data_IF_260272916282
#
_entry.id   IF_260272916282
#
_cell.length_a   1.000
_cell.length_b   1.000
_cell.length_c   1.000
_cell.angle_alpha   90.00
_cell.angle_beta   90.00
_cell.angle_gamma   90.00
#
_symmetry.space_group_name_H-M   'P 1'
#
loop_
_entity.id
_entity.type
_entity.pdbx_description
1 polymer ?
#
# COMPACT_ATOMS: atom_id res chain seq x y z
N UNK A 1 -9.19 -28.79 92.22
CA UNK A 1 -8.76 -29.09 91.07
C UNK A 1 -9.40 -28.83 89.89
N UNK A 2 -8.84 -27.84 89.09
CA UNK A 2 -8.69 -26.80 88.34
C UNK A 2 -7.62 -26.89 86.61
N UNK A 3 -8.70 -27.96 85.88
CA UNK A 3 -8.03 -28.58 84.55
C UNK A 3 -7.77 -27.33 83.51
N UNK A 4 -6.62 -27.03 83.05
CA UNK A 4 -6.25 -26.25 82.03
C UNK A 4 -6.15 -27.06 80.57
N UNK A 5 -7.18 -26.28 80.04
CA UNK A 5 -7.24 -26.65 78.12
C UNK A 5 -5.88 -25.80 77.96
N UNK A 6 -5.12 -27.00 76.98
CA UNK A 6 -4.09 -26.34 76.48
C UNK A 6 -4.87 -26.15 74.75
N UNK A 7 -4.50 -24.80 73.94
CA UNK A 7 -5.51 -24.58 72.55
C UNK A 7 -4.13 -24.39 71.92
N UNK A 8 -4.41 -25.24 70.73
CA UNK A 8 -3.50 -25.62 69.39
C UNK A 8 -3.22 -23.96 68.90
N UNK A 9 -2.43 -23.49 68.97
CA UNK A 9 -1.98 -22.52 67.44
C UNK A 9 -1.59 -23.48 66.27
N UNK A 10 -2.77 -22.93 65.42
CA UNK A 10 -2.58 -23.11 63.73
C UNK A 10 -1.79 -22.03 62.82
N UNK A 11 -0.55 -22.24 62.52
CA UNK A 11 0.06 -21.16 61.59
C UNK A 11 -0.14 -21.26 60.34
N UNK A 12 -0.45 -20.28 59.94
CA UNK A 12 -1.04 -20.05 58.43
C UNK A 12 0.18 -19.81 57.77
N UNK A 13 0.52 -20.87 56.91
CA UNK A 13 1.63 -20.39 55.73
C UNK A 13 0.98 -20.27 54.63
N UNK A 14 1.25 -19.34 54.65
CA UNK A 14 0.81 -17.93 53.18
C UNK A 14 1.85 -18.52 51.93
N UNK A 15 1.75 -19.21 51.13
CA UNK A 15 2.05 -19.46 50.18
C UNK A 15 1.71 -18.21 48.84
N UNK A 16 2.67 -17.77 49.41
CA UNK A 16 3.06 -16.49 47.88
C UNK A 16 2.93 -17.36 46.53
N UNK A 17 2.57 -17.32 45.96
CA UNK A 17 2.20 -17.89 44.35
C UNK A 17 2.90 -16.60 43.19
N UNK A 18 4.27 -16.71 43.20
CA UNK A 18 4.79 -15.55 42.20
C UNK A 18 4.42 -16.09 40.83
N UNK A 19 3.43 -15.40 39.96
CA UNK A 19 2.77 -15.24 38.46
C UNK A 19 3.80 -14.93 38.30
N UNK A 20 4.84 -15.56 37.66
CA UNK A 20 5.98 -15.48 36.60
C UNK A 20 5.27 -15.13 34.89
N UNK A 21 4.27 -13.96 34.80
CA UNK A 21 3.97 -13.72 33.61
C UNK A 21 5.23 -13.30 32.53
N UNK A 22 5.31 -13.91 31.21
CA UNK A 22 6.00 -14.11 30.62
C UNK A 22 5.82 -12.84 30.04
N UNK A 23 6.91 -11.84 29.95
CA UNK A 23 7.02 -10.64 29.64
C UNK A 23 6.44 -10.83 27.71
N UNK A 24 6.07 -10.84 27.29
CA UNK A 24 5.45 -10.90 25.65
C UNK A 24 6.32 -9.41 25.36
N UNK A 25 7.36 -9.31 25.27
CA UNK A 25 8.24 -8.35 24.49
C UNK A 25 7.51 -7.54 22.80
N UNK A 26 6.87 -6.46 23.60
CA UNK A 26 6.23 -5.96 22.49
C UNK A 26 7.41 -5.62 21.47
N UNK A 27 7.46 -5.93 20.21
CA UNK A 27 8.44 -5.77 19.32
C UNK A 27 8.63 -4.68 18.79
N UNK A 28 9.57 -3.62 19.75
CA UNK A 28 9.34 -2.05 19.13
C UNK A 28 9.33 -1.94 17.68
N UNK A 29 7.99 -0.91 16.89
CA UNK A 29 7.52 -0.70 15.80
C UNK A 29 9.10 -0.09 15.45
N UNK A 30 9.74 -0.75 14.27
CA UNK A 30 11.11 0.24 13.56
C UNK A 30 10.38 0.90 12.36
N UNK A 31 9.92 2.30 12.28
CA UNK A 31 9.97 2.62 11.11
C UNK A 31 10.85 2.91 10.42
N UNK A 32 12.06 2.17 10.35
CA UNK A 32 13.06 2.54 9.13
C UNK A 32 13.16 0.89 8.45
N UNK A 33 12.16 0.01 8.96
CA UNK A 33 12.58 -1.63 8.97
C UNK A 33 12.50 -1.84 7.20
N UNK A 34 11.60 -1.25 6.39
CA UNK A 34 11.83 -0.85 5.04
C UNK A 34 13.23 -0.69 4.52
N UNK A 35 13.28 0.87 4.92
CA UNK A 35 14.62 0.91 4.46
C UNK A 35 15.75 -0.11 4.73
N UNK A 36 16.11 -0.77 5.80
CA UNK A 36 16.94 -1.36 6.37
C UNK A 36 17.06 -2.64 5.50
N UNK A 37 15.79 -3.19 5.09
CA UNK A 37 15.63 -3.80 3.93
C UNK A 37 16.35 -4.03 3.02
N UNK A 38 15.78 -3.06 2.05
CA UNK A 38 16.12 -2.60 1.00
C UNK A 38 17.61 -2.27 0.92
N UNK A 39 18.14 -0.68 1.76
CA UNK A 39 19.32 -0.47 1.36
C UNK A 39 20.40 -1.67 2.35
N UNK A 40 20.14 -2.42 2.99
CA UNK A 40 21.18 -3.49 4.06
C UNK A 40 21.08 -4.87 3.38
N UNK A 41 20.24 -5.07 2.94
CA UNK A 41 19.80 -6.74 2.52
C UNK A 41 19.49 -6.50 0.48
N UNK A 42 18.37 -5.67 0.18
CA UNK A 42 18.18 -6.33 -1.07
C UNK A 42 19.15 -5.76 -2.26
N UNK A 43 19.32 -4.39 -1.91
CA UNK A 43 20.74 -4.05 -2.73
C UNK A 43 21.97 -4.27 -2.89
N UNK A 44 22.42 -4.49 -1.45
CA UNK A 44 23.20 -5.51 -1.20
C UNK A 44 23.64 -6.73 -2.10
N UNK A 45 22.75 -7.30 -2.03
CA UNK A 45 22.69 -9.06 -2.19
C UNK A 45 22.50 -8.77 -4.15
N UNK A 46 21.44 -7.52 -4.41
CA UNK A 46 21.77 -7.46 -5.73
C UNK A 46 23.01 -7.45 -6.34
N UNK A 47 23.54 -6.35 -6.41
CA UNK A 47 25.18 -5.88 -6.57
C UNK A 47 26.27 -7.22 -6.50
N UNK A 48 26.26 -7.58 -5.24
CA UNK A 48 27.11 -8.49 -5.13
C UNK A 48 26.93 -10.12 -5.97
N UNK A 49 25.56 -10.42 -5.94
CA UNK A 49 25.40 -11.93 -6.11
C UNK A 49 23.99 -11.73 -7.36
N UNK A 50 23.21 -10.85 -8.25
CA UNK A 50 22.50 -10.94 -8.69
C UNK A 50 21.64 -12.20 -8.18
N UNK A 51 21.29 -11.80 -6.82
CA UNK A 51 20.16 -12.04 -6.39
C UNK A 51 19.46 -11.13 -5.34
N UNK A 52 18.20 -10.54 -5.67
CA UNK A 52 17.78 -9.05 -5.00
C UNK A 52 17.11 -10.00 -3.54
N UNK A 53 17.27 -11.08 -3.12
CA UNK A 53 16.36 -11.30 -1.54
C UNK A 53 16.57 -10.65 -0.22
N UNK A 54 16.42 -10.22 0.36
CA UNK A 54 14.77 -11.17 0.55
C UNK A 54 13.66 -9.97 -0.47
N UNK A 55 13.90 -9.14 -1.49
CA UNK A 55 12.80 -8.74 -2.55
C UNK A 55 12.93 -9.12 -3.14
N UNK A 56 11.88 -9.53 -3.95
CA UNK A 56 11.26 -10.14 -5.44
C UNK A 56 12.19 -9.39 -7.00
N UNK A 57 12.63 -8.34 -6.67
CA UNK A 57 13.25 -7.45 -7.95
C UNK A 57 14.09 -6.76 -7.07
N UNK A 58 15.17 -6.19 -7.61
CA UNK A 58 15.73 -4.98 -7.85
C UNK A 58 16.05 -4.40 -8.53
N UNK A 59 15.64 -3.46 -9.45
CA UNK A 59 16.17 -2.66 -10.85
C UNK A 59 17.34 -1.26 -10.07
N UNK A 60 18.21 -1.41 -10.87
CA UNK A 60 19.63 -0.47 -10.82
C UNK A 60 19.70 0.36 -12.16
N UNK A 61 19.03 -0.10 -13.42
CA UNK A 61 19.57 0.00 -14.55
C UNK A 61 20.04 1.64 -14.37
N UNK A 62 19.19 2.34 -14.03
CA UNK A 62 19.31 4.29 -13.75
C UNK A 62 20.29 4.40 -12.19
N UNK A 63 21.05 3.41 -11.95
CA UNK A 63 21.45 3.46 -10.96
C UNK A 63 20.66 3.25 -9.46
N UNK A 64 21.25 3.28 -8.32
CA UNK A 64 20.84 3.27 -6.92
C UNK A 64 20.07 4.38 -6.88
N UNK A 65 20.60 5.90 -7.03
CA UNK A 65 19.78 6.66 -6.95
C UNK A 65 18.56 7.13 -7.50
N UNK A 66 17.73 5.73 -8.78
CA UNK A 66 16.65 5.92 -9.31
C UNK A 66 16.60 4.77 -9.55
N UNK A 67 17.13 3.72 -9.06
CA UNK A 67 16.50 2.26 -8.65
C UNK A 67 15.38 2.09 -8.08
N UNK A 68 14.62 1.26 -8.66
CA UNK A 68 13.47 0.40 -6.95
C UNK A 68 14.22 -1.08 -6.70
N UNK A 69 12.67 -1.32 -5.45
CA UNK A 69 13.30 -2.70 -5.22
C UNK A 69 11.67 -3.06 -4.99
N UNK A 70 10.74 -4.44 -5.35
CA UNK A 70 10.00 -4.45 -5.25
C UNK A 70 9.85 -6.10 -4.06
N UNK A 71 9.26 -5.53 -2.96
CA UNK A 71 9.54 -6.63 -1.56
C UNK A 71 7.96 -6.62 -1.77
N UNK A 72 7.84 -8.12 -1.51
CA UNK A 72 6.45 -8.93 -0.99
C UNK A 72 5.83 -8.32 -0.01
N UNK A 73 4.79 -7.55 0.73
CA UNK A 73 4.00 -7.41 2.11
C UNK A 73 4.15 -8.39 2.54
N UNK A 74 4.39 -8.01 4.17
CA UNK A 74 3.75 -9.02 5.43
C UNK A 74 1.88 -9.65 5.24
N UNK A 75 1.38 -8.25 4.73
CA UNK A 75 -0.16 -7.92 4.86
C UNK A 75 -0.84 -8.94 3.91
N UNK A 76 -1.62 -9.36 3.79
CA UNK A 76 -2.09 -10.93 2.92
C UNK A 76 -1.52 -10.96 1.53
N UNK A 77 -1.97 -11.73 0.94
CA UNK A 77 -1.53 -12.89 0.09
C UNK A 77 -0.72 -12.15 -0.91
N UNK A 78 -0.76 -11.07 -1.63
CA UNK A 78 -1.11 -10.52 -3.35
C UNK A 78 -0.64 -9.31 -3.28
N UNK A 79 -0.22 -8.19 -1.69
CA UNK A 79 0.07 -7.28 -1.80
C UNK A 79 1.56 -7.10 -2.03
N UNK A 80 2.04 -6.87 -2.71
CA UNK A 80 3.53 -5.91 -3.21
C UNK A 80 4.11 -4.46 -3.08
N UNK A 81 5.01 -4.32 -2.58
CA UNK A 81 5.77 -2.71 -2.17
C UNK A 81 6.65 -2.43 -3.07
N UNK A 82 6.48 -1.37 -4.32
CA UNK A 82 7.62 -0.36 -4.73
C UNK A 82 7.92 0.09 -3.85
N UNK A 83 9.42 0.39 -3.52
CA UNK A 83 10.64 0.84 -2.75
C UNK A 83 11.71 1.25 -3.34
N UNK A 84 11.95 2.95 -3.47
CA UNK A 84 13.44 3.52 -4.43
C UNK A 84 14.13 3.35 -3.16
N UNK A 85 15.28 2.54 -3.98
CA UNK A 85 16.07 2.53 -3.65
C UNK A 85 17.44 3.66 -3.06
N UNK A 86 16.95 4.75 -3.20
CA UNK A 86 17.52 6.06 -2.52
C UNK A 86 16.48 6.28 -1.31
N UNK A 87 17.05 6.95 -0.53
CA UNK A 87 16.43 7.56 0.67
C UNK A 87 15.24 8.73 0.18
N UNK A 88 14.15 7.74 0.45
CA UNK A 88 12.76 8.87 0.28
C UNK A 88 11.95 8.41 1.54
N UNK A 89 11.97 9.64 2.50
CA UNK A 89 10.90 9.42 3.16
C UNK A 89 9.33 9.55 2.90
N UNK A 90 8.93 9.70 2.22
CA UNK A 90 7.81 9.73 1.54
C UNK A 90 6.87 10.35 0.60
N UNK A 91 5.61 10.92 0.28
CA UNK A 91 5.22 11.66 -0.43
C UNK A 91 5.64 13.27 -0.43
N UNK A 92 5.97 13.74 0.40
CA UNK A 92 6.13 15.08 1.16
C UNK A 92 7.52 15.17 0.19
N UNK A 93 7.94 14.18 0.06
CA UNK A 93 9.95 14.04 -0.02
C UNK A 93 10.13 14.89 -1.54
N UNK A 94 10.78 15.98 -1.36
CA UNK A 94 11.64 16.92 -2.42
C UNK A 94 12.01 16.33 -3.84
N UNK A 95 12.70 15.07 -3.86
CA UNK A 95 13.69 14.40 -4.54
C UNK A 95 12.44 13.81 -5.00
N UNK A 96 10.97 13.76 -5.21
CA UNK A 96 10.11 13.39 -5.62
C UNK A 96 9.67 14.23 -7.02
N UNK A 97 10.02 15.28 -6.71
CA UNK A 97 9.82 16.80 -7.43
C UNK A 97 11.12 17.32 -8.60
N UNK A 98 12.12 16.54 -8.33
CA UNK A 98 13.17 17.07 -8.53
C UNK A 98 13.12 16.44 -10.46
N UNK A 99 13.48 17.53 -11.42
CA UNK A 99 13.45 17.14 -12.58
C UNK A 99 14.15 16.17 -13.13
N UNK A 100 14.96 15.13 -12.32
CA UNK A 100 15.58 14.07 -12.92
C UNK A 100 14.85 13.04 -11.95
N UNK A 101 13.56 13.27 -11.13
CA UNK A 101 12.92 12.17 -10.59
C UNK A 101 12.84 10.89 -11.29
N UNK A 102 12.87 9.54 -11.09
CA UNK A 102 12.23 8.32 -10.81
C UNK A 102 10.82 8.48 -11.11
N UNK A 103 9.91 7.75 -12.53
CA UNK A 103 8.68 7.83 -11.94
C UNK A 103 8.38 6.73 -11.51
N UNK A 104 8.46 6.42 -10.43
CA UNK A 104 8.18 5.49 -9.29
C UNK A 104 6.93 4.54 -9.59
N UNK A 105 5.39 5.52 -10.12
CA UNK A 105 4.53 4.91 -10.10
C UNK A 105 4.27 4.47 -11.67
N UNK A 106 4.98 4.54 -11.96
CA UNK A 106 5.44 3.85 -14.11
C UNK A 106 5.91 2.43 -13.71
N UNK A 107 7.05 2.55 -12.59
CA UNK A 107 7.52 0.84 -12.40
C UNK A 107 6.66 0.20 -11.39
N UNK A 108 6.01 0.72 -10.29
CA UNK A 108 4.92 0.19 -9.41
C UNK A 108 3.82 -0.28 -10.67
N UNK A 109 3.62 0.28 -11.66
CA UNK A 109 2.67 -0.43 -12.58
C UNK A 109 3.12 -1.66 -13.72
N UNK A 110 4.19 -1.63 -13.28
CA UNK A 110 4.89 -2.86 -14.18
C UNK A 110 5.17 -3.55 -13.22
N UNK A 111 5.28 -3.27 -12.24
CA UNK A 111 5.45 -4.42 -10.69
C UNK A 111 3.91 -5.43 -10.25
N UNK A 112 3.24 -4.87 -11.23
CA UNK A 112 1.68 -5.71 -11.16
C UNK A 112 1.74 -6.49 -11.36
N UNK A 113 2.59 -7.28 -12.13
CA UNK A 113 3.15 -8.41 -12.57
C UNK A 113 3.86 -9.57 -11.44
N UNK A 114 3.96 -9.16 -10.26
CA UNK A 114 4.07 -9.83 -9.16
C UNK A 114 2.52 -10.03 -8.54
N UNK A 115 1.46 -9.37 -8.43
CA UNK A 115 0.14 -9.36 -8.17
C UNK A 115 -0.71 -10.80 -8.48
N UNK A 116 0.07 -10.56 -9.90
CA UNK A 116 -1.23 -11.36 -10.76
C UNK A 116 -0.52 -12.85 -10.45
N UNK A 117 1.21 -13.12 -10.43
CA UNK A 117 1.75 -14.30 -10.34
C UNK A 117 1.46 -14.64 -9.14
N UNK A 118 1.32 -14.14 -7.82
CA UNK A 118 1.18 -14.39 -6.78
C UNK A 118 -0.67 -15.25 -6.74
N UNK A 119 -1.75 -14.31 -7.72
CA UNK A 119 -2.93 -15.54 -7.79
C UNK A 119 -2.78 -16.16 -8.78
N UNK A 120 -2.11 -16.47 -9.36
CA UNK A 120 -1.53 -17.41 -10.46
C UNK A 120 -2.69 -17.04 -11.91
N UNK A 121 -3.11 -15.79 -12.39
CA UNK A 121 -3.12 -15.51 -13.48
C UNK A 121 -3.58 -13.69 -13.49
N UNK A 122 -3.39 -13.20 -15.04
CA UNK A 122 -4.07 -11.91 -15.11
C UNK A 122 -5.21 -11.35 -14.58
N UNK A 123 -4.73 -10.45 -13.91
CA UNK A 123 -6.47 -9.11 -13.82
C UNK A 123 -6.88 -7.93 -14.55
N UNK A 124 -8.17 -7.79 -14.76
CA UNK A 124 -8.27 -6.60 -15.31
C UNK A 124 -8.08 -5.68 -15.00
N UNK A 125 -8.04 -4.36 -15.49
CA UNK A 125 -6.73 -3.58 -15.85
C UNK A 125 -7.48 -2.85 -14.57
N UNK A 126 -9.14 -2.59 -14.48
CA UNK A 126 -9.42 -1.89 -13.42
C UNK A 126 -9.45 -2.73 -11.77
N UNK A 127 -8.64 -3.62 -11.83
CA UNK A 127 -8.65 -4.75 -10.99
C UNK A 127 -7.33 -4.57 -10.18
N UNK A 128 -6.56 -3.82 -10.67
CA UNK A 128 -5.23 -3.34 -10.09
C UNK A 128 -5.07 -2.00 -10.06
N UNK A 129 -4.44 -1.86 -8.20
CA UNK A 129 -4.13 -0.25 -7.81
C UNK A 129 -3.16 -0.30 -7.45
N UNK A 130 -2.45 1.22 -7.39
CA UNK A 130 -0.97 1.64 -6.59
C UNK A 130 -1.64 2.45 -5.71
N UNK A 131 -0.91 2.35 -4.65
CA UNK A 131 -1.36 3.87 -3.62
C UNK A 131 -0.27 3.85 -2.77
N UNK A 132 0.04 5.12 -2.17
CA UNK A 132 0.56 6.00 -1.14
C UNK A 132 0.02 6.64 -0.32
N UNK A 133 0.23 6.59 1.16
CA UNK A 133 -0.33 6.66 2.29
C UNK A 133 0.44 8.33 2.37
N UNK A 134 -0.79 9.27 2.69
CA UNK A 134 0.10 10.80 3.91
C UNK A 134 1.23 9.68 5.21
N UNK A 135 1.86 11.04 5.39
CA UNK A 135 2.83 11.24 6.45
C UNK A 135 1.69 10.92 7.81
N UNK A 136 0.38 10.86 7.77
CA UNK A 136 -0.11 10.60 9.24
C UNK A 136 -0.92 8.82 8.91
N UNK A 137 -0.85 8.45 7.72
CA UNK A 137 -1.35 6.79 7.71
C UNK A 137 -0.01 6.18 7.33
N UNK A 138 0.77 6.26 7.09
CA UNK A 138 2.16 5.71 6.91
C UNK A 138 2.84 5.22 8.34
N UNK A 139 3.15 3.90 8.35
CA UNK A 139 4.20 3.27 9.60
C UNK A 139 5.50 3.48 8.83
N UNK A 140 5.99 3.78 7.94
CA UNK A 140 7.50 3.14 7.63
C UNK A 140 7.78 4.47 6.83
N UNK A 141 9.06 4.89 7.58
CA UNK A 141 9.70 6.44 6.83
C UNK A 141 10.37 6.18 5.50
N UNK A 142 10.12 5.17 4.67
CA UNK A 142 10.55 4.79 3.51
C UNK A 142 9.50 5.19 2.27
N UNK A 143 9.55 5.92 1.57
CA UNK A 143 8.59 5.79 0.51
C UNK A 143 8.20 4.04 -0.55
N UNK A 144 7.14 3.91 -0.03
CA UNK A 144 6.45 2.84 -0.37
C UNK A 144 5.49 2.70 -1.53
N UNK A 145 4.82 2.02 -2.62
CA UNK A 145 3.81 2.25 -3.11
C UNK A 145 3.01 0.99 -3.05
N UNK A 146 2.30 0.77 -2.63
CA UNK A 146 1.57 -0.32 -2.27
C UNK A 146 0.94 -0.87 -3.49
N UNK A 147 1.06 -2.01 -3.99
CA UNK A 147 0.63 -2.53 -5.70
C UNK A 147 -0.43 -3.83 -5.06
N UNK A 148 -1.46 -3.48 -5.22
CA UNK A 148 -2.26 -4.91 -5.38
C UNK A 148 -3.56 -4.52 -5.83
N UNK A 149 -4.31 -5.64 -5.66
CA UNK A 149 -5.81 -5.63 -6.13
C UNK A 149 -7.02 -4.21 -5.58
N UNK A 150 -7.48 -4.03 -6.60
CA UNK A 150 -8.57 -2.68 -5.67
C UNK A 150 -9.74 -3.59 -5.48
N UNK A 151 -10.17 -2.74 -4.48
CA UNK A 151 -11.23 -3.43 -3.60
C UNK A 151 -12.34 -3.51 -4.59
N UNK A 152 -13.38 -3.88 -4.39
CA UNK A 152 -14.41 -4.31 -5.56
C UNK A 152 -15.72 -3.16 -5.53
N UNK A 153 -15.82 -2.67 -4.44
CA UNK A 153 -16.89 -1.43 -3.91
C UNK A 153 -15.93 -0.09 -4.95
N UNK A 154 -15.03 -0.11 -4.74
CA UNK A 154 -14.07 0.93 -5.16
C UNK A 154 -13.92 0.76 -6.70
N UNK A 155 -13.86 -0.43 -7.16
CA UNK A 155 -14.15 -0.52 -8.21
C UNK A 155 -15.42 -0.06 -9.52
N UNK A 156 -16.20 -0.79 -8.57
CA UNK A 156 -17.70 -0.69 -9.15
C UNK A 156 -18.51 0.98 -8.79
N UNK A 157 -17.73 1.83 -8.22
CA UNK A 157 -17.62 3.26 -7.73
C UNK A 157 -16.98 3.56 -9.08
N UNK A 158 -16.03 3.57 -9.42
CA UNK A 158 -15.32 3.95 -10.59
C UNK A 158 -15.30 3.65 -11.91
N UNK A 159 -16.03 2.61 -11.82
CA UNK A 159 -16.64 2.67 -13.04
C UNK A 159 -17.85 3.14 -13.70
N UNK A 160 -18.60 3.51 -12.23
CA UNK A 160 -19.66 4.15 -12.47
C UNK A 160 -19.68 5.65 -13.02
N UNK A 161 -18.78 6.13 -12.39
CA UNK A 161 -18.10 7.61 -12.30
C UNK A 161 -17.36 7.85 -13.71
N UNK A 162 -16.68 6.75 -14.40
CA UNK A 162 -15.76 6.72 -15.76
C UNK A 162 -15.56 7.72 -16.57
N UNK A 163 -17.24 7.81 -17.09
CA UNK A 163 -17.40 9.17 -18.13
C UNK A 163 -17.48 10.28 -17.40
N UNK A 164 -17.28 10.64 -16.23
CA UNK A 164 -17.43 12.27 -15.21
C UNK A 164 -16.00 12.40 -14.89
N UNK A 165 -15.13 11.44 -15.12
CA UNK A 165 -14.07 11.65 -14.81
C UNK A 165 -13.16 12.70 -15.70
N UNK A 166 -12.51 13.70 -15.60
CA UNK A 166 -11.64 14.37 -16.60
C UNK A 166 -10.22 14.72 -16.54
N UNK A 167 -10.19 15.20 -17.62
CA UNK A 167 -8.41 15.21 -17.34
C UNK A 167 -7.56 16.32 -16.53
N UNK A 168 -8.92 17.43 -15.81
CA UNK A 168 -8.07 18.07 -14.85
C UNK A 168 -8.68 17.48 -12.99
N UNK A 169 -7.92 17.53 -12.04
CA UNK A 169 -8.17 17.35 -11.11
C UNK A 169 -9.59 17.80 -10.41
N UNK A 170 -10.77 17.22 -9.60
CA UNK A 170 -12.13 17.67 -9.31
C UNK A 170 -12.43 16.96 -8.80
N UNK A 171 -13.46 17.38 -7.76
CA UNK A 171 -13.81 16.37 -6.92
C UNK A 171 -14.91 15.28 -6.89
N UNK A 172 -14.76 14.38 -7.03
CA UNK A 172 -15.50 13.08 -7.30
C UNK A 172 -17.07 13.09 -7.32
N UNK A 173 -18.19 12.97 -7.99
CA UNK A 173 -19.67 13.12 -7.12
C UNK A 173 -20.00 12.39 -6.46
N UNK A 174 -19.77 11.26 -5.99
CA UNK A 174 -19.62 10.19 -5.10
C UNK A 174 -18.63 9.76 -4.29
N UNK A 175 -18.47 9.33 -2.51
CA UNK A 175 -17.61 8.73 -1.94
C UNK A 175 -16.99 7.44 -2.69
N UNK A 176 -15.63 7.41 -2.52
CA UNK A 176 -14.95 6.26 -3.06
C UNK A 176 -14.69 5.50 -1.83
N UNK A 177 -15.08 4.33 -1.72
CA UNK A 177 -14.38 3.70 -0.52
C UNK A 177 -14.74 4.44 1.25
N UNK A 178 -15.99 5.06 1.11
CA UNK A 178 -16.60 5.95 2.07
C UNK A 178 -15.69 7.50 2.19
N UNK A 179 -14.88 7.37 1.55
CA UNK A 179 -14.28 8.80 1.46
C UNK A 179 -14.43 9.54 0.38
N UNK A 180 -14.25 11.35 0.24
CA UNK A 180 -14.37 12.13 -0.37
C UNK A 180 -12.74 11.89 -0.94
N UNK A 181 -12.98 11.88 -2.50
CA UNK A 181 -11.84 12.04 -3.34
C UNK A 181 -11.64 13.24 -4.14
N UNK A 182 -10.93 13.53 -4.74
CA UNK A 182 -10.67 14.54 -6.15
C UNK A 182 -9.92 13.64 -7.15
N UNK A 183 -10.39 13.74 -8.55
CA UNK A 183 -9.65 12.39 -9.36
C UNK A 183 -10.02 13.38 -10.56
N UNK A 184 -8.73 12.70 -11.51
CA UNK A 184 -8.73 12.93 -13.23
C UNK A 184 -8.55 11.70 -13.43
N UNK A 185 -8.25 11.66 -15.05
CA UNK A 185 -7.51 10.67 -16.25
C UNK A 185 -6.57 10.84 -16.98
N UNK A 186 -5.74 10.07 -17.27
CA UNK A 186 -4.37 9.88 -17.51
C UNK A 186 -4.75 9.06 -18.64
N UNK A 187 -4.46 9.17 -19.93
CA UNK A 187 -4.46 8.06 -21.01
C UNK A 187 -3.01 7.47 -21.65
N UNK A 188 -3.42 6.62 -21.86
CA UNK A 188 -1.95 5.51 -22.03
C UNK A 188 -1.90 4.09 -21.24
N UNK A 189 -1.49 3.28 -21.76
CA UNK A 189 -1.15 2.01 -21.58
C UNK A 189 -0.18 1.89 -20.27
N UNK A 190 0.77 3.01 -20.09
CA UNK A 190 1.54 2.52 -19.40
C UNK A 190 1.34 4.38 -18.45
N UNK A 191 2.28 4.92 -17.42
CA UNK A 191 2.13 5.56 -16.96
C UNK A 191 3.62 6.42 -17.05
N UNK A 192 4.16 6.13 -18.27
CA UNK A 192 5.54 6.47 -19.16
C UNK A 192 4.71 8.28 -19.55
N UNK A 193 5.78 9.04 -18.94
CA UNK A 193 5.57 10.46 -19.23
C UNK A 193 4.09 11.38 -18.41
N UNK A 194 4.05 10.30 -17.50
CA UNK A 194 2.64 11.02 -16.51
C UNK A 194 3.36 10.69 -15.13
N UNK A 195 3.73 11.19 -14.98
CA UNK A 195 4.04 10.81 -13.03
C UNK A 195 3.32 11.61 -12.59
N UNK A 196 2.43 10.77 -11.31
CA UNK A 196 1.45 10.98 -10.49
C UNK A 196 1.42 12.13 -9.32
N UNK A 197 3.17 11.92 -9.20
CA UNK A 197 3.58 12.81 -8.15
C UNK A 197 3.62 14.19 -8.93
N UNK A 198 4.66 14.67 -9.33
CA UNK A 198 3.77 15.74 -10.15
C UNK A 198 2.26 16.29 -10.58
N UNK A 199 1.62 15.41 -11.00
CA UNK A 199 0.24 15.89 -11.48
C UNK A 199 -0.73 16.25 -10.45
N UNK A 200 0.03 15.36 -9.09
CA UNK A 200 -1.10 16.16 -8.04
C UNK A 200 -0.09 17.47 -7.38
N UNK A 201 1.05 17.21 -7.05
CA UNK A 201 1.59 18.55 -6.46
C UNK A 201 1.44 20.09 -7.36
N UNK A 202 1.35 19.86 -8.85
CA UNK A 202 1.07 20.76 -10.00
C UNK A 202 -0.41 21.34 -9.81
N UNK A 203 -0.79 20.23 -10.31
CA UNK A 203 -2.66 20.19 -10.62
C UNK A 203 -3.67 20.37 -9.65
N UNK A 204 -3.19 20.52 -8.13
CA UNK A 204 -3.90 20.58 -7.12
C UNK A 204 -3.80 21.78 -5.91
N UNK A 205 -4.55 23.05 -6.43
CA UNK A 205 -4.08 24.17 -5.87
C UNK A 205 -3.43 24.05 -4.16
N UNK A 206 -2.08 24.35 -3.69
CA UNK A 206 -1.64 24.54 -2.73
C UNK A 206 -0.82 22.59 -2.35
N UNK A 207 -1.23 21.84 -3.17
CA UNK A 207 -0.33 20.49 -2.75
C UNK A 207 0.57 20.25 -2.84
N UNK A 208 1.68 21.29 -3.34
CA UNK A 208 2.92 21.04 -3.74
C UNK A 208 3.57 21.72 -1.48
N UNK A 209 2.64 22.33 -1.30
CA UNK A 209 3.00 22.88 -0.14
C UNK A 209 2.65 21.74 1.02
N UNK A 210 1.96 21.19 0.80
CA UNK A 210 1.22 20.45 1.81
C UNK A 210 1.04 18.81 1.70
N UNK A 211 2.08 18.11 0.59
CA UNK A 211 2.20 16.70 0.03
C UNK A 211 2.11 15.76 1.31
N UNK A 212 2.56 16.18 2.62
CA UNK A 212 2.74 15.28 3.33
C UNK A 212 1.42 15.03 4.45
N UNK A 213 0.24 15.21 4.02
CA UNK A 213 -1.22 15.68 4.12
C UNK A 213 -1.61 14.64 2.76
N UNK A 214 -1.45 14.85 1.93
CA UNK A 214 -1.80 13.92 0.51
C UNK A 214 -1.82 12.97 0.66
N UNK A 215 -2.70 11.50 0.17
CA UNK A 215 -2.53 10.41 -0.42
C UNK A 215 -2.96 10.69 -1.99
N UNK A 216 -2.33 9.44 -2.49
CA UNK A 216 -2.14 9.76 -4.09
C UNK A 216 -2.65 7.64 -4.57
N UNK A 217 -3.99 7.82 -5.14
CA UNK A 217 -3.90 6.07 -5.22
C UNK A 217 -4.16 6.55 -6.99
N UNK A 218 -3.90 5.26 -7.67
CA UNK A 218 -3.81 4.95 -9.31
C UNK A 218 -4.14 3.90 -9.56
N UNK A 219 -5.49 3.71 -10.04
CA UNK A 219 -6.27 2.63 -10.74
C UNK A 219 -6.37 2.30 -12.23
N UNK A 220 -5.91 1.17 -12.61
CA UNK A 220 -5.72 1.08 -14.22
C UNK A 220 -7.34 1.19 -14.37
N UNK A 221 -7.99 1.77 -15.89
CA UNK A 221 -9.08 2.16 -16.38
C UNK A 221 -9.10 1.55 -17.86
N UNK A 222 -10.04 1.51 -18.44
CA UNK A 222 -10.31 1.61 -19.70
C UNK A 222 -11.51 2.41 -19.90
N UNK A 223 -11.47 3.79 -20.78
CA UNK A 223 -12.29 4.47 -21.14
C UNK A 223 -12.68 4.20 -22.68
N UNK A 224 -13.76 5.48 -23.10
CA UNK A 224 -14.43 5.13 -24.22
C UNK A 224 -13.93 4.21 -25.41
N UNK A 225 -14.18 3.75 -26.20
CA UNK A 225 -13.38 3.07 -27.22
C UNK A 225 -12.88 2.01 -26.86
N UNK A 226 -12.63 1.39 -25.36
CA UNK A 226 -12.02 0.20 -24.69
C UNK A 226 -10.27 0.94 -24.34
N UNK A 227 -10.22 2.41 -24.69
CA UNK A 227 -9.09 2.95 -24.29
C UNK A 227 -8.04 3.04 -23.27
N UNK A 228 -7.06 2.36 -23.09
CA UNK A 228 -6.64 1.81 -21.70
C UNK A 228 -6.09 3.49 -21.21
N UNK A 229 -6.29 4.04 -19.94
CA UNK A 229 -5.98 4.81 -19.02
C UNK A 229 -6.00 4.47 -17.95
N UNK A 230 -5.44 5.59 -17.13
CA UNK A 230 -5.62 5.65 -15.48
C UNK A 230 -6.43 6.68 -15.23
N UNK A 231 -7.17 6.08 -13.50
CA UNK A 231 -8.17 7.10 -12.60
C UNK A 231 -6.72 7.39 -11.71
N UNK A 232 -6.44 8.55 -11.47
CA UNK A 232 -5.41 9.27 -10.37
C UNK A 232 -6.74 9.70 -9.30
N UNK A 233 -6.59 9.43 -7.93
CA UNK A 233 -7.03 9.61 -6.46
C UNK A 233 -6.35 10.62 -5.84
N UNK A 234 -6.48 11.51 -5.39
CA UNK A 234 -5.82 12.91 -4.01
C UNK A 234 -6.80 12.37 -3.01
N UNK A 235 -6.51 12.75 -1.86
CA UNK A 235 -7.29 12.99 -0.87
C UNK A 235 -6.08 13.40 0.06
N UNK A 236 -6.58 14.99 0.84
CA UNK A 236 -6.09 15.73 1.85
C UNK A 236 -6.32 14.79 3.14
N UNK A 237 -5.93 14.74 4.18
CA UNK A 237 -5.83 14.36 5.46
C UNK A 237 -7.12 15.13 5.91
N UNK A 238 -7.82 14.74 6.77
CA UNK A 238 -8.50 15.31 7.97
C UNK A 238 -8.55 14.57 9.17
N UNK A 239 -7.71 14.89 10.08
CA UNK A 239 -8.05 14.32 11.41
C UNK A 239 -9.08 14.75 11.72
N UNK A 240 -9.57 16.27 12.07
CA UNK A 240 -11.00 16.20 12.50
C UNK A 240 -12.35 15.22 12.37
N UNK A 241 -12.02 14.80 11.05
CA UNK A 241 -13.00 13.87 10.60
C UNK A 241 -12.55 12.43 10.12
N UNK A 242 -11.30 11.65 11.51
CA UNK A 242 -10.78 10.42 11.57
C UNK A 242 -10.25 10.33 10.04
N UNK A 243 -9.89 11.46 9.23
CA UNK A 243 -9.32 10.81 8.09
C UNK A 243 -7.90 11.08 7.73
N UNK A 244 -6.99 9.67 7.84
CA UNK A 244 -5.50 10.29 7.96
C UNK A 244 -5.10 9.99 6.69
N UNK A 245 -5.74 10.00 5.48
CA UNK A 245 -4.81 9.96 4.10
C UNK A 245 -4.14 8.58 3.84
N UNK A 246 -5.48 7.70 4.34
CA UNK A 246 -4.89 5.93 4.18
C UNK A 246 -5.07 5.66 2.24
N UNK A 247 -4.91 5.81 1.79
CA UNK A 247 -4.96 5.57 0.30
C UNK A 247 -4.96 4.31 0.00
N UNK A 248 -3.88 2.93 0.89
CA UNK A 248 -3.97 1.69 1.04
C UNK A 248 -5.42 1.38 0.91
N UNK A 249 -6.28 1.92 2.02
CA UNK A 249 -7.47 1.30 2.31
C UNK A 249 -8.86 1.23 0.80
N UNK A 250 -8.40 1.35 -0.30
CA UNK A 250 -8.85 1.20 -1.42
C UNK A 250 -8.20 0.33 -1.72
N UNK A 251 -7.74 -1.01 -1.52
CA UNK A 251 -6.60 -2.26 -2.31
C UNK A 251 -7.76 -2.95 -1.27
N UNK A 252 -7.28 -3.88 -1.71
CA UNK A 252 -8.08 -5.37 -0.69
C UNK A 252 -6.92 -6.62 -1.52
N UNK A 253 -5.88 -6.58 -0.07
CA UNK A 253 -4.96 -7.23 0.45
C UNK A 253 -5.31 -9.28 0.16
N UNK A 254 -6.77 -9.09 0.00
CA UNK A 254 -6.81 -10.46 0.28
C UNK A 254 -7.39 -11.15 -1.32
N UNK A 255 -7.72 -10.29 -2.06
CA UNK A 255 -7.63 -10.27 -3.75
C UNK A 255 -9.25 -11.05 -3.89
N UNK A 256 -10.72 -10.23 -3.16
CA UNK A 256 -11.40 -11.25 -3.38
C UNK A 256 -12.22 -10.83 -5.08
N UNK A 257 -11.27 -10.16 -5.98
CA UNK A 257 -12.50 -9.70 -7.29
C UNK A 257 -11.29 -10.92 -7.62
N UNK A 258 -10.23 -11.53 -7.56
CA UNK A 258 -9.80 -13.06 -8.00
C UNK A 258 -10.31 -14.38 -7.93
N UNK A 259 -11.11 -14.35 -6.34
CA UNK A 259 -11.79 -15.31 -6.37
C UNK A 259 -13.12 -15.61 -6.69
N UNK A 260 -13.60 -14.66 -7.25
CA UNK A 260 -14.97 -13.99 -7.40
C UNK A 260 -15.28 -14.63 -9.08
N UNK A 261 -13.89 -14.47 -9.74
CA UNK A 261 -14.44 -14.95 -11.50
C UNK A 261 -13.83 -16.31 -11.57
N UNK A 262 -13.63 -17.36 -10.52
CA UNK A 262 -13.28 -18.72 -10.46
C UNK A 262 -14.86 -19.30 -10.23
N UNK A 263 -15.93 -18.88 -11.33
CA UNK A 263 -16.73 -19.66 -11.69
C UNK A 263 -16.73 -21.00 -12.42
N UNK A 264 -16.77 -22.11 -12.25
CA UNK A 264 -16.58 -22.91 -13.12
C UNK A 264 -17.30 -23.04 -14.71
N UNK A 265 -16.37 -23.04 -15.46
CA UNK A 265 -17.33 -23.16 -17.19
C UNK A 265 -17.07 -24.71 -17.36
N UNK A 266 -17.78 -25.40 -16.34
CA UNK A 266 -17.26 -26.67 -16.73
C UNK A 266 -18.67 -27.27 -16.19
N UNK A 267 -19.76 -27.27 -16.13
CA UNK A 267 -21.11 -27.91 -15.69
C UNK A 267 -22.29 -28.17 -16.98
N UNK A 268 -22.08 -27.80 -17.74
CA UNK A 268 -22.96 -27.83 -19.34
C UNK A 268 -22.10 -28.91 -20.51
N UNK A 269 -22.11 -30.19 -20.00
CA UNK A 269 -21.84 -31.19 -20.69
C UNK A 269 -21.92 -32.73 -20.55
N UNK A 270 -22.97 -32.88 -20.20
CA UNK A 270 -22.99 -34.68 -19.51
C UNK A 270 -24.54 -34.58 -19.68
N UNK A 271 -25.39 -34.83 -20.42
CA UNK A 271 -26.22 -35.25 -21.04
C UNK A 271 -26.48 -35.87 -22.35
#
# INVERSE_FOLDING_TARGET
MRAAAIRPSVAAFAFAAVLLLPSLAARAYDPNALWKIVNGECVPNQVAHGDPKPCAEVDLKNGVEHGYAVLKDLHGPTQYLLIPTQRIVGIESPELLAPDAANYFADAWNARTFVEKAIGRALPRDGLGLAVNSKLARTQNQLHIHVDCVRSDVRATLDKLRASIGYAWAPLAEPVGGYGYWGMRVMGGTLAGHDPFRLLAEGVAGARDDMQLRTLVVVGMRFENDAPGFVLLQDRADVLHLDFGAGARLLDHDCALAKNNARPADAAGAR
#
